data_IF_377214244757
#
_entry.id   IF_377214244757
#
_cell.length_a   1.000
_cell.length_b   1.000
_cell.length_c   1.000
_cell.angle_alpha   90.00
_cell.angle_beta   90.00
_cell.angle_gamma   90.00
#
_symmetry.space_group_name_H-M   'P 1'
#
loop_
_entity.id
_entity.type
_entity.pdbx_description
1 polymer ?
#
# COMPACT_ATOMS: atom_id res chain seq x y z
N UNK A 1 -12.43 -37.00 -0.51
CA UNK A 1 -11.99 -36.35 -0.36
C UNK A 1 -12.64 -35.26 -0.03
N UNK A 2 -12.62 -34.74 1.69
CA UNK A 2 -13.16 -33.71 2.13
C UNK A 2 -12.29 -32.76 1.43
N UNK A 3 -12.91 -31.66 0.70
CA UNK A 3 -11.95 -29.68 0.14
C UNK A 3 -12.02 -29.46 1.70
N UNK A 4 -10.30 -29.51 1.91
CA UNK A 4 -9.77 -28.63 3.09
C UNK A 4 -10.42 -27.12 3.02
N UNK A 5 -11.63 -26.79 3.53
CA UNK A 5 -11.81 -25.48 3.62
C UNK A 5 -10.73 -24.16 3.83
N UNK A 6 -10.55 -23.03 2.89
CA UNK A 6 -9.22 -22.49 3.81
C UNK A 6 -9.19 -21.91 5.23
N UNK A 7 -8.27 -22.78 5.68
CA UNK A 7 -8.19 -21.96 7.05
C UNK A 7 -8.26 -20.74 7.07
N UNK A 8 -9.18 -20.25 8.01
CA UNK A 8 -9.23 -18.73 8.30
C UNK A 8 -8.34 -18.23 8.59
N UNK A 9 -7.60 -17.32 8.04
CA UNK A 9 -6.13 -17.05 8.52
C UNK A 9 -7.14 -15.30 9.32
N UNK A 10 -6.54 -15.23 10.33
CA UNK A 10 -6.69 -13.84 11.18
C UNK A 10 -5.21 -12.76 11.26
N UNK A 11 -5.30 -11.79 10.36
CA UNK A 11 -4.69 -10.98 10.83
C UNK A 11 -5.08 -9.65 11.87
N UNK A 12 -4.39 -9.07 12.59
CA UNK A 12 -5.14 -7.90 13.06
C UNK A 12 -4.68 -6.60 12.27
N UNK A 13 -5.59 -5.66 11.69
CA UNK A 13 -5.18 -4.66 11.23
C UNK A 13 -5.95 -3.64 12.25
N UNK A 14 -5.39 -2.54 12.00
CA UNK A 14 -5.85 -0.87 12.47
C UNK A 14 -6.23 -0.11 11.66
N UNK A 15 -7.86 1.11 12.40
CA UNK A 15 -8.15 1.79 11.71
C UNK A 15 -7.47 3.34 12.91
N UNK A 16 -6.66 4.33 11.90
CA UNK A 16 -6.28 5.65 12.46
C UNK A 16 -6.99 6.49 12.05
N UNK A 17 -7.38 8.00 12.84
CA UNK A 17 -7.78 9.06 12.13
C UNK A 17 -6.69 10.26 11.58
N UNK A 18 -7.04 10.55 10.78
CA UNK A 18 -6.51 11.49 10.48
C UNK A 18 -6.70 12.94 10.20
N UNK A 19 -6.61 14.12 10.11
CA UNK A 19 -7.07 15.20 10.25
C UNK A 19 -6.67 16.31 9.54
N UNK A 20 -7.37 16.24 8.35
CA UNK A 20 -6.96 17.85 7.32
C UNK A 20 -7.46 19.22 7.97
N UNK A 21 -6.10 19.58 8.03
CA UNK A 21 -6.51 21.07 9.20
C UNK A 21 -7.04 22.12 8.02
N UNK A 22 -7.28 21.94 7.08
CA UNK A 22 -8.03 22.56 6.09
C UNK A 22 -9.66 22.73 5.60
N UNK A 23 -9.87 21.09 5.75
CA UNK A 23 -10.84 20.48 5.94
C UNK A 23 -11.72 20.62 6.75
N UNK A 24 -11.07 20.90 8.18
CA UNK A 24 -12.12 20.93 9.62
C UNK A 24 -12.10 22.40 9.56
N UNK A 25 -11.54 23.61 9.06
CA UNK A 25 -11.62 24.81 9.07
C UNK A 25 -13.14 24.81 7.75
N UNK A 26 -13.47 24.09 6.90
CA UNK A 26 -14.32 24.42 6.42
C UNK A 26 -15.70 23.75 6.58
N UNK A 27 -15.19 22.36 7.13
CA UNK A 27 -16.05 21.45 7.53
C UNK A 27 -15.70 21.09 9.02
N UNK A 28 -15.87 21.76 10.15
CA UNK A 28 -15.68 21.40 11.46
C UNK A 28 -16.64 19.91 12.07
N UNK A 29 -17.53 19.58 11.38
CA UNK A 29 -18.19 18.16 11.55
C UNK A 29 -17.55 17.21 11.24
N UNK A 30 -16.29 17.69 10.13
CA UNK A 30 -16.00 16.16 9.00
C UNK A 30 -15.67 15.27 9.91
N UNK A 31 -15.45 15.04 11.28
CA UNK A 31 -14.77 14.43 12.17
C UNK A 31 -13.23 13.34 11.74
N UNK A 32 -12.63 14.00 10.93
CA UNK A 32 -11.13 13.48 10.28
C UNK A 32 -11.40 12.37 9.29
N UNK A 33 -10.68 11.74 8.74
CA UNK A 33 -10.30 11.03 7.86
C UNK A 33 -10.08 9.21 8.19
N UNK A 34 -11.01 8.67 8.26
CA UNK A 34 -10.38 7.16 8.75
C UNK A 34 -10.12 6.51 8.05
N UNK A 35 -8.63 5.53 8.40
CA UNK A 35 -7.81 4.76 7.33
C UNK A 35 -7.61 3.66 8.04
N UNK A 36 -7.77 2.36 7.32
CA UNK A 36 -7.29 1.27 7.34
C UNK A 36 -6.01 1.14 7.48
N UNK A 37 -5.10 0.15 8.42
CA UNK A 37 -3.68 0.68 7.97
C UNK A 37 -3.30 -0.66 8.53
N UNK A 38 -1.65 -1.32 8.46
CA UNK A 38 -1.84 -2.59 8.92
C UNK A 38 0.53 -2.74 8.31
N UNK A 39 0.66 -3.73 9.07
CA UNK A 39 2.57 -3.99 9.02
C UNK A 39 2.33 -4.52 7.48
N UNK A 40 3.26 -3.99 6.37
CA UNK A 40 3.47 -5.18 5.33
C UNK A 40 5.17 -5.44 5.09
N UNK A 41 5.64 -6.29 5.16
CA UNK A 41 6.80 -6.67 4.27
C UNK A 41 6.89 -7.44 3.23
N UNK A 42 7.72 -6.75 2.42
CA UNK A 42 7.95 -7.48 0.84
C UNK A 42 9.21 -8.03 0.82
N UNK A 43 9.17 -8.46 -0.23
CA UNK A 43 10.12 -9.60 -0.62
C UNK A 43 11.56 -8.59 -1.13
N UNK A 44 12.64 -8.76 -0.99
CA UNK A 44 14.23 -8.36 -1.28
C UNK A 44 14.94 -9.87 -1.94
N UNK A 45 15.79 -9.38 -2.32
CA UNK A 45 16.70 -10.12 -3.27
C UNK A 45 17.25 -11.41 -2.26
N UNK A 46 17.52 -11.04 -0.99
CA UNK A 46 18.05 -11.73 0.12
C UNK A 46 17.59 -11.96 1.08
N UNK A 47 16.40 -11.75 0.75
CA UNK A 47 15.16 -12.15 1.98
C UNK A 47 13.78 -11.18 2.00
N UNK A 48 13.44 -11.13 2.94
CA UNK A 48 12.24 -10.11 3.60
C UNK A 48 12.57 -8.19 4.19
N UNK A 49 12.20 -7.50 3.71
CA UNK A 49 12.47 -6.04 4.21
C UNK A 49 11.91 -6.50 5.62
N UNK A 50 12.31 -5.44 6.21
CA UNK A 50 11.50 -5.24 7.89
C UNK A 50 10.05 -4.51 7.68
N UNK A 51 9.36 -4.59 8.68
CA UNK A 51 8.07 -4.27 8.56
C UNK A 51 8.06 -2.89 8.26
N UNK A 52 6.78 -2.42 7.47
CA UNK A 52 6.60 -0.79 7.34
C UNK A 52 4.82 -0.53 7.72
N UNK A 53 4.78 0.51 8.02
CA UNK A 53 3.23 1.13 7.79
C UNK A 53 2.88 1.18 6.84
N UNK A 54 1.71 0.54 6.19
CA UNK A 54 0.80 0.76 5.23
C UNK A 54 -0.78 1.31 5.46
N UNK A 55 -0.81 1.80 4.52
CA UNK A 55 -2.22 2.06 4.24
C UNK A 55 -2.96 0.79 3.59
N UNK A 56 -4.33 0.21 3.79
CA UNK A 56 -5.18 -0.28 2.96
C UNK A 56 -6.24 0.46 2.35
N UNK A 57 -6.31 0.47 0.91
CA UNK A 57 -7.28 0.94 0.30
C UNK A 57 -7.73 0.21 -0.56
N UNK A 58 -9.13 0.00 -0.21
CA UNK A 58 -10.22 -0.87 -1.09
C UNK A 58 -10.49 0.04 -2.32
N UNK A 59 -10.20 1.43 -2.49
CA UNK A 59 -11.04 2.41 -3.60
C UNK A 59 -9.60 2.10 -4.66
N UNK A 60 -8.26 1.80 -4.25
CA UNK A 60 -7.82 1.56 -4.86
C UNK A 60 -6.82 0.12 -5.85
N UNK A 61 -7.15 0.13 -6.78
CA UNK A 61 -6.82 -1.08 -8.09
C UNK A 61 -5.64 -1.43 -7.79
N UNK A 62 -4.46 -0.26 -7.12
CA UNK A 62 -3.24 -0.72 -7.31
C UNK A 62 -2.31 -0.12 -6.15
N UNK A 63 -1.57 -0.53 -5.93
CA UNK A 63 -0.40 -0.35 -4.87
C UNK A 63 0.20 0.91 -5.27
N UNK A 64 0.73 1.38 -4.15
CA UNK A 64 2.08 2.76 -4.55
C UNK A 64 2.53 2.51 -3.52
N UNK A 65 3.98 2.27 -3.78
CA UNK A 65 5.22 2.38 -3.27
C UNK A 65 6.25 3.37 -3.08
N UNK A 66 7.12 4.07 -2.10
CA UNK A 66 7.77 5.13 -2.26
C UNK A 66 9.31 4.53 -3.22
N UNK A 67 9.57 5.63 -2.79
CA UNK A 67 11.37 5.32 -3.89
C UNK A 67 12.20 4.22 -2.66
N UNK A 68 12.62 4.75 -1.90
CA UNK A 68 13.36 4.34 -0.45
C UNK A 68 12.69 3.09 -0.43
N UNK A 69 11.28 2.68 -0.88
CA UNK A 69 10.74 1.45 -0.04
C UNK A 69 11.12 0.27 -1.09
N UNK A 70 10.76 0.77 -2.60
CA UNK A 70 10.65 -0.06 -3.48
C UNK A 70 12.02 -0.56 -3.84
N UNK A 71 12.74 0.71 -4.14
CA UNK A 71 14.25 0.29 -4.92
C UNK A 71 14.83 -1.11 -4.39
N UNK A 72 14.99 -0.81 -2.71
CA UNK A 72 15.95 -2.18 -2.79
C UNK A 72 14.86 -3.84 -2.99
N UNK A 73 13.53 -4.02 -3.56
CA UNK A 73 12.94 -5.15 -3.37
C UNK A 73 12.86 -5.99 -4.45
N UNK A 74 12.76 -6.96 -4.62
CA UNK A 74 13.07 -8.06 -5.57
C UNK A 74 11.65 -7.65 -6.54
N UNK A 75 11.91 -6.13 -6.87
CA UNK A 75 10.63 -5.67 -8.17
C UNK A 75 10.73 -6.71 -9.68
N UNK A 76 9.96 -6.94 -10.30
CA UNK A 76 9.30 -7.10 -11.28
C UNK A 76 8.97 -5.70 -12.15
N UNK A 77 9.79 -5.01 -12.77
CA UNK A 77 9.43 -4.08 -13.78
C UNK A 77 8.95 -4.43 -14.46
N UNK A 78 7.45 -3.58 -15.36
CA UNK A 78 7.44 -3.96 -16.51
C UNK A 78 7.16 -2.89 -17.40
N UNK A 79 7.23 -2.01 -17.21
CA UNK A 79 7.47 -0.68 -17.86
C UNK A 79 7.28 1.11 -16.73
N UNK A 80 7.29 1.54 -17.73
CA UNK A 80 7.32 3.34 -17.23
C UNK A 80 5.78 3.74 -17.64
N UNK A 81 5.27 4.43 -16.80
CA UNK A 81 3.97 5.12 -16.85
C UNK A 81 3.28 6.54 -15.90
N UNK A 82 2.48 6.93 -16.30
CA UNK A 82 1.88 7.86 -14.77
C UNK A 82 0.90 8.10 -14.72
N UNK A 83 0.82 7.96 -13.35
CA UNK A 83 -0.47 8.43 -12.49
C UNK A 83 -1.26 9.90 -12.20
N UNK A 84 -2.11 10.00 -12.16
CA UNK A 84 -2.71 11.43 -12.47
C UNK A 84 -4.16 11.40 -11.17
N UNK A 85 -4.32 12.13 -10.61
CA UNK A 85 -5.27 12.30 -9.40
C UNK A 85 -6.87 12.79 -10.23
N UNK A 86 -7.47 12.98 -9.32
CA UNK A 86 -8.82 13.75 -9.38
C UNK A 86 -8.88 14.82 -10.12
N UNK A 87 -7.77 16.05 -9.87
CA UNK A 87 -7.43 17.09 -10.41
C UNK A 87 -6.33 16.98 -11.63
N UNK A 88 -7.16 17.21 -12.92
CA UNK A 88 -6.17 16.65 -14.06
C UNK A 88 -4.88 18.04 -14.59
N UNK A 89 -4.31 18.02 -13.82
CA UNK A 89 -3.37 19.50 -14.10
C UNK A 89 -1.93 18.81 -14.12
N UNK A 90 -1.03 19.41 -15.11
CA UNK A 90 -0.01 18.45 -15.21
C UNK A 90 1.04 18.32 -13.96
N UNK A 91 0.90 19.28 -13.51
CA UNK A 91 1.68 19.66 -11.91
C UNK A 91 1.49 18.02 -10.78
N UNK A 92 0.41 17.47 -11.27
CA UNK A 92 -0.66 16.40 -10.26
C UNK A 92 -0.13 15.08 -11.13
N UNK A 93 0.96 15.05 -11.86
CA UNK A 93 1.15 14.11 -13.46
C UNK A 93 2.67 13.33 -12.28
N UNK A 94 2.17 12.09 -11.82
CA UNK A 94 3.07 11.36 -11.00
C UNK A 94 3.89 10.28 -11.82
N UNK A 95 4.81 10.69 -12.38
CA UNK A 95 5.19 9.59 -13.47
C UNK A 95 6.57 8.68 -12.63
N UNK A 96 6.01 6.86 -13.21
CA UNK A 96 5.94 5.50 -12.07
C UNK A 96 6.21 4.58 -13.02
N UNK A 97 7.47 3.83 -12.46
CA UNK A 97 7.38 2.37 -13.13
C UNK A 97 6.01 1.66 -12.38
N UNK A 98 5.63 0.52 -13.86
CA UNK A 98 4.77 0.10 -13.30
C UNK A 98 5.24 -1.91 -12.62
N UNK A 99 4.79 -2.51 -11.93
CA UNK A 99 5.46 -3.51 -11.52
C UNK A 99 5.02 -4.40 -10.74
N UNK A 100 5.41 -5.41 -10.42
CA UNK A 100 4.96 -6.57 -9.47
C UNK A 100 5.72 -6.56 -8.32
N UNK A 101 5.58 -6.76 -7.37
CA UNK A 101 6.25 -6.99 -6.04
C UNK A 101 5.32 -7.96 -5.04
N UNK A 102 6.33 -8.98 -4.30
CA UNK A 102 5.56 -9.88 -3.50
C UNK A 102 5.49 -9.46 -1.69
N UNK A 103 4.83 -9.34 -1.28
CA UNK A 103 4.55 -9.11 0.02
C UNK A 103 3.66 -10.00 1.10
N UNK A 104 3.81 -9.27 2.12
CA UNK A 104 2.73 -9.96 3.36
C UNK A 104 2.58 -9.03 4.09
N UNK A 105 1.22 -9.21 4.65
CA UNK A 105 0.76 -8.54 5.93
C UNK A 105 1.18 -8.74 7.25
N UNK A 106 1.50 -8.32 8.33
CA UNK A 106 1.85 -8.74 9.28
C UNK A 106 1.34 -8.06 10.42
N UNK A 107 0.77 -9.06 11.59
CA UNK A 107 0.49 -7.98 12.88
C UNK A 107 1.71 -8.21 13.74
N UNK A 108 1.44 -7.86 14.70
CA UNK A 108 1.85 -7.49 16.38
C UNK A 108 2.41 -8.59 17.06
N UNK A 109 1.24 -10.02 16.80
CA UNK A 109 1.65 -11.05 17.07
C UNK A 109 2.00 -12.24 16.26
N UNK A 110 2.73 -11.82 15.11
CA UNK A 110 3.06 -12.54 14.08
C UNK A 110 2.38 -13.47 12.89
N UNK A 111 1.28 -13.02 13.00
CA UNK A 111 0.23 -13.50 12.33
C UNK A 111 0.33 -12.97 10.87
N UNK A 112 0.95 -13.71 9.90
CA UNK A 112 0.86 -13.15 8.43
C UNK A 112 -0.28 -13.89 7.65
N UNK A 113 -0.47 -12.80 6.85
CA UNK A 113 -1.26 -13.22 5.63
C UNK A 113 -0.13 -14.38 4.61
N UNK A 114 -0.36 -15.41 3.89
CA UNK A 114 0.37 -15.70 2.57
C UNK A 114 1.11 -14.83 1.62
N UNK A 115 1.64 -15.52 1.03
CA UNK A 115 2.46 -14.29 0.06
C UNK A 115 1.44 -14.00 -1.15
N UNK A 116 1.64 -12.64 -0.96
CA UNK A 116 0.42 -11.86 -2.13
C UNK A 116 1.50 -11.33 -3.20
N UNK A 117 0.87 -11.22 -4.34
CA UNK A 117 1.58 -10.61 -5.63
C UNK A 117 0.61 -9.03 -5.42
N UNK A 118 1.25 -7.95 -5.74
CA UNK A 118 0.92 -6.65 -5.51
C UNK A 118 1.47 -5.95 -6.79
N UNK A 119 0.50 -5.60 -7.68
CA UNK A 119 0.50 -4.35 -8.59
C UNK A 119 1.08 -3.14 -8.08
N UNK A 120 1.89 -2.78 -8.22
CA UNK A 120 1.89 -1.79 -7.41
C UNK A 120 2.84 -0.63 -8.81
N UNK A 121 2.26 1.17 -8.96
CA UNK A 121 3.16 1.67 -9.37
C UNK A 121 4.24 2.18 -7.99
N UNK A 122 5.31 2.37 -8.64
CA UNK A 122 6.92 2.93 -7.95
C UNK A 122 7.47 3.88 -8.39
N UNK A 123 7.01 4.45 -7.23
CA UNK A 123 7.08 6.34 -7.48
C UNK A 123 8.83 6.48 -7.04
N UNK A 124 9.50 7.72 -8.16
CA UNK A 124 10.24 7.93 -8.39
C UNK A 124 10.95 8.97 -6.95
N UNK A 125 9.76 9.47 -5.77
CA UNK A 125 10.07 10.22 -4.34
C UNK A 125 9.33 9.34 -3.65
N UNK A 126 9.56 9.70 -2.41
CA UNK A 126 9.26 9.86 -1.23
C UNK A 126 7.72 10.25 -0.16
N UNK A 127 7.79 10.93 -1.06
CA UNK A 127 6.35 12.22 -1.06
C UNK A 127 5.19 11.14 -0.97
N UNK A 128 5.19 10.07 -1.22
CA UNK A 128 3.77 9.12 -1.47
C UNK A 128 3.96 8.11 -0.29
N UNK A 129 2.86 8.09 0.22
CA UNK A 129 3.01 6.57 1.60
C UNK A 129 2.59 5.52 0.66
N UNK A 130 3.41 4.86 1.42
CA UNK A 130 2.58 3.11 1.10
C UNK A 130 1.12 2.71 0.89
N UNK A 131 0.66 2.55 -0.38
CA UNK A 131 -0.81 1.85 0.01
C UNK A 131 -0.78 0.63 -0.90
N UNK A 132 -1.47 -0.12 -0.03
CA UNK A 132 -1.84 -1.20 -0.75
C UNK A 132 -2.84 -1.37 -1.18
N UNK A 133 -3.00 -1.78 -2.29
CA UNK A 133 -3.99 -1.53 -3.47
C UNK A 133 -5.25 -2.94 -3.57
N UNK A 134 -6.45 -3.43 -3.26
CA UNK A 134 -7.17 -4.72 -4.22
C UNK A 134 -6.91 -4.94 -5.53
N UNK A 135 -6.16 -6.09 -6.07
CA UNK A 135 -6.56 -6.34 -7.00
C UNK A 135 -7.37 -7.44 -7.55
#
# INVERSE_FOLDING_TARGET
>A
MLSQGRLSIRVKLDFIHQYDSELLRRFPDYDGLLRLVCFAKFKTKNGWSGARDAIIDTGAHTSILPLSVWEPLDAQILGDYFVRGLVPKKECVLEVKVGWLTGIIIDEQGNTTPETKFRCYLAPSDEVPIVLGFT
#
